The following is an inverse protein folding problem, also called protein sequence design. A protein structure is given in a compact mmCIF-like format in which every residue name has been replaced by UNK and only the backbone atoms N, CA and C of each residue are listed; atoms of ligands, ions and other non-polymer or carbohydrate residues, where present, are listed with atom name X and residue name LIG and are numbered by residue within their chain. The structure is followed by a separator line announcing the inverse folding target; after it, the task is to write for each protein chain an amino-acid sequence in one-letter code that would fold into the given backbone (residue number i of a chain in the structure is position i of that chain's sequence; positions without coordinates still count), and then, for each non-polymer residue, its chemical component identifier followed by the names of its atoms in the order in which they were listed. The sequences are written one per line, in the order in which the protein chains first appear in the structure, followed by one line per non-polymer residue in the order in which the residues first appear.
data_IF_960850266934
#
_entry.id   IF_960850266934
#
_cell.length_a   1.000
_cell.length_b   1.000
_cell.length_c   1.000
_cell.angle_alpha   90.00
_cell.angle_beta   90.00
_cell.angle_gamma   90.00
#
_symmetry.space_group_name_H-M   'P 1'
#
loop_
_entity.id
_entity.type
_entity.pdbx_description
1 polymer ?
#
# COMPACT_ATOMS: atom_id res chain seq x y z
N UNK A 1 -5.88 69.50 -15.07
CA UNK A 1 -4.37 70.19 -15.67
C UNK A 1 -3.94 69.55 -16.31
N UNK A 2 -4.81 70.19 -17.76
CA UNK A 2 -3.76 70.32 -19.52
C UNK A 2 -3.67 68.71 -20.27
N UNK A 3 -4.58 68.10 -21.08
CA UNK A 3 -4.21 67.33 -22.07
C UNK A 3 -3.75 68.60 -22.90
N UNK A 4 -3.10 68.15 -24.33
CA UNK A 4 -3.77 67.69 -25.46
C UNK A 4 -2.85 66.88 -26.28
N UNK A 5 -3.90 66.48 -26.79
CA UNK A 5 -4.68 66.29 -28.61
C UNK A 5 -3.63 66.65 -29.35
N UNK A 6 -3.57 65.94 -30.55
CA UNK A 6 -3.96 66.32 -31.86
C UNK A 6 -2.62 65.10 -32.95
N UNK A 7 -3.17 64.93 -33.99
CA UNK A 7 -4.25 64.70 -35.08
C UNK A 7 -4.03 64.16 -36.48
N UNK A 8 -4.77 62.87 -36.72
CA UNK A 8 -4.95 63.14 -38.03
C UNK A 8 -3.40 63.15 -39.43
N UNK A 9 -3.22 62.43 -40.18
CA UNK A 9 -3.57 62.25 -41.77
C UNK A 9 -4.35 61.80 -42.37
N UNK A 10 -5.10 61.14 -43.30
CA UNK A 10 -5.07 60.83 -44.19
C UNK A 10 -4.04 60.97 -45.78
N UNK A 11 -4.29 59.25 -46.71
CA UNK A 11 -4.19 59.75 -48.05
C UNK A 11 -4.43 58.58 -48.37
N UNK A 12 -5.28 58.77 -49.52
CA UNK A 12 -5.91 57.83 -50.19
C UNK A 12 -4.80 57.68 -51.88
N UNK A 13 -4.92 56.53 -52.41
CA UNK A 13 -5.50 56.14 -53.58
C UNK A 13 -4.91 55.12 -54.45
N UNK A 14 -5.82 54.21 -54.85
CA UNK A 14 -6.66 53.48 -56.10
C UNK A 14 -5.47 53.47 -57.06
N UNK A 15 -4.96 51.90 -57.51
CA UNK A 15 -6.19 51.61 -59.18
C UNK A 15 -5.87 50.40 -59.51
N UNK A 16 -6.95 49.62 -59.36
CA UNK A 16 -7.06 48.43 -60.94
C UNK A 16 -6.31 47.40 -60.90
N UNK A 17 -6.54 46.22 -61.76
CA UNK A 17 -6.36 45.40 -61.88
C UNK A 17 -6.03 44.95 -63.15
N UNK A 18 -6.20 43.67 -63.76
CA UNK A 18 -6.99 42.47 -63.50
C UNK A 18 -6.82 41.16 -63.71
N UNK A 19 -7.93 40.27 -63.12
CA UNK A 19 -8.41 38.80 -63.39
C UNK A 19 -7.23 38.06 -64.22
N UNK A 20 -6.48 36.86 -63.82
CA UNK A 20 -7.01 35.87 -64.40
C UNK A 20 -7.08 34.55 -63.48
N UNK A 21 -7.44 33.49 -64.45
CA UNK A 21 -8.74 32.26 -63.85
C UNK A 21 -7.71 31.14 -63.42
N UNK A 22 -8.65 31.01 -62.23
CA UNK A 22 -8.36 29.12 -62.04
C UNK A 22 -6.83 28.06 -61.86
N UNK A 23 -6.79 28.11 -61.13
CA UNK A 23 -6.35 26.60 -60.23
C UNK A 23 -6.84 25.74 -58.79
N UNK A 24 -8.16 25.36 -58.79
CA UNK A 24 -8.21 24.75 -57.60
C UNK A 24 -7.44 23.33 -57.29
N UNK A 25 -6.42 23.17 -56.50
CA UNK A 25 -5.52 22.47 -56.10
C UNK A 25 -6.16 22.04 -54.87
N UNK A 26 -7.13 20.82 -54.67
CA UNK A 26 -7.41 20.62 -53.31
C UNK A 26 -6.10 19.28 -53.29
N UNK A 27 -5.30 20.08 -52.29
CA UNK A 27 -4.00 19.64 -51.65
C UNK A 27 -5.24 19.14 -50.12
N UNK A 28 -5.78 18.09 -50.11
CA UNK A 28 -5.83 17.00 -49.02
C UNK A 28 -4.23 16.94 -48.30
N UNK A 29 -5.11 17.79 -46.98
CA UNK A 29 -4.01 17.28 -46.12
C UNK A 29 -4.22 16.17 -45.24
N UNK A 30 -3.74 14.68 -45.93
CA UNK A 30 -3.77 13.68 -45.21
C UNK A 30 -3.03 14.00 -43.60
N UNK A 31 -3.56 14.75 -42.44
CA UNK A 31 -3.32 14.71 -40.75
C UNK A 31 -2.78 13.04 -40.75
N UNK A 32 -1.59 12.54 -40.69
CA UNK A 32 -0.84 11.49 -40.17
C UNK A 32 -0.80 11.52 -38.87
N UNK A 33 -1.99 11.54 -37.61
CA UNK A 33 -1.92 11.11 -36.70
C UNK A 33 -0.69 10.17 -36.24
N UNK A 34 0.34 10.15 -36.04
CA UNK A 34 1.47 9.73 -35.58
C UNK A 34 0.56 9.28 -33.90
N UNK A 35 0.28 8.09 -34.30
CA UNK A 35 -0.10 7.21 -32.52
C UNK A 35 1.24 7.29 -31.86
N UNK A 36 1.40 8.20 -31.29
CA UNK A 36 2.59 7.94 -30.24
C UNK A 36 2.62 6.42 -29.79
N UNK A 37 3.31 5.94 -30.41
CA UNK A 37 3.58 4.51 -29.70
C UNK A 37 4.20 4.50 -28.47
N UNK A 38 3.10 4.08 -27.24
CA UNK A 38 3.54 3.95 -26.17
C UNK A 38 4.78 3.16 -26.01
N UNK A 39 5.89 2.71 -25.37
CA UNK A 39 6.78 2.09 -25.00
C UNK A 39 5.68 0.71 -24.69
N UNK A 40 6.09 -0.59 -25.19
CA UNK A 40 5.43 -1.67 -24.84
C UNK A 40 6.00 -1.79 -23.56
N UNK A 41 4.71 -2.55 -22.24
CA UNK A 41 5.04 -2.37 -21.04
C UNK A 41 5.95 -3.76 -21.14
N UNK A 42 7.10 -3.70 -20.02
CA UNK A 42 8.09 -4.40 -19.85
C UNK A 42 7.40 -5.90 -19.23
N UNK A 43 7.12 -7.21 -20.01
CA UNK A 43 6.64 -8.05 -19.63
C UNK A 43 7.68 -8.64 -18.26
N UNK A 44 7.07 -9.57 -17.65
CA UNK A 44 7.87 -10.63 -15.84
C UNK A 44 7.72 -11.56 -16.61
N UNK A 45 8.84 -12.58 -16.99
CA UNK A 45 8.80 -14.14 -17.77
C UNK A 45 8.49 -14.59 -15.84
N UNK A 46 7.75 -15.94 -15.75
CA UNK A 46 7.46 -17.05 -15.01
C UNK A 46 6.97 -17.80 -15.82
N UNK A 47 7.57 -19.16 -15.62
CA UNK A 47 7.35 -20.64 -16.45
C UNK A 47 7.11 -20.23 -17.69
N UNK A 48 7.67 -19.59 -18.53
CA UNK A 48 7.71 -18.78 -19.87
C UNK A 48 6.15 -18.40 -20.08
N UNK A 49 5.68 -17.48 -19.38
CA UNK A 49 4.86 -17.00 -19.94
C UNK A 49 5.24 -15.27 -19.07
N UNK A 50 4.54 -14.32 -20.02
CA UNK A 50 5.34 -13.18 -20.23
C UNK A 50 3.78 -12.83 -19.33
N UNK A 51 4.61 -11.93 -18.08
CA UNK A 51 3.31 -11.57 -17.44
C UNK A 51 3.43 -9.96 -17.59
N UNK A 52 2.75 -8.83 -17.69
CA UNK A 52 2.42 -7.74 -17.98
C UNK A 52 2.59 -6.63 -16.76
N UNK A 53 3.29 -5.86 -16.41
CA UNK A 53 3.68 -5.09 -14.85
C UNK A 53 2.88 -3.80 -15.27
N UNK A 54 1.27 -4.26 -14.97
CA UNK A 54 0.39 -2.92 -15.27
C UNK A 54 -0.20 -2.59 -13.27
N UNK A 55 -0.45 -1.52 -13.32
CA UNK A 55 -1.03 -0.80 -12.47
C UNK A 55 -1.99 -0.04 -12.76
N UNK A 56 -3.50 -0.40 -12.34
CA UNK A 56 -4.78 0.34 -13.13
C UNK A 56 -5.23 1.16 -12.22
N UNK A 57 -4.58 1.39 -10.95
CA UNK A 57 -5.18 1.86 -9.82
C UNK A 57 -4.24 3.05 -9.43
N UNK A 58 -2.96 2.66 -10.39
CA UNK A 58 -1.89 3.97 -10.17
C UNK A 58 -1.58 4.24 -8.90
N UNK A 59 -1.58 3.04 -8.05
CA UNK A 59 -0.70 3.13 -6.72
C UNK A 59 0.47 2.43 -6.47
N UNK A 60 0.81 2.12 -7.88
CA UNK A 60 2.53 1.41 -7.56
C UNK A 60 2.08 0.31 -7.18
N UNK A 61 1.26 -0.66 -6.94
CA UNK A 61 0.85 -2.15 -6.80
C UNK A 61 0.76 -2.64 -8.07
N UNK A 62 1.47 -3.69 -8.88
CA UNK A 62 0.76 -4.17 -9.95
C UNK A 62 -0.14 -4.90 -9.91
N UNK A 63 -1.06 -5.15 -10.87
CA UNK A 63 -2.62 -5.86 -10.47
C UNK A 63 -2.40 -7.50 -10.23
N UNK A 64 -1.15 -7.86 -10.75
CA UNK A 64 -0.77 -9.39 -10.06
C UNK A 64 -0.41 -9.54 -9.07
N UNK A 65 -0.28 -8.68 -8.33
CA UNK A 65 0.15 -8.62 -6.74
C UNK A 65 -1.48 -8.30 -5.86
N UNK A 66 -2.59 -8.03 -6.97
CA UNK A 66 -3.69 -7.43 -5.94
C UNK A 66 -4.83 -8.45 -5.82
N UNK A 67 -5.27 -9.14 -4.43
CA UNK A 67 -6.47 -9.94 -4.62
C UNK A 67 -7.72 -9.76 -4.99
N UNK A 68 -7.92 -10.07 -6.09
CA UNK A 68 -8.95 -9.76 -7.02
C UNK A 68 -10.27 -10.13 -6.19
N UNK A 69 -10.46 -11.48 -5.69
CA UNK A 69 -11.34 -12.26 -4.87
C UNK A 69 -11.66 -11.74 -3.60
N UNK A 70 -13.23 -11.90 -3.37
CA UNK A 70 -13.44 -11.23 -1.90
C UNK A 70 -12.81 -12.63 -1.25
N UNK A 71 -12.99 -13.41 -1.72
CA UNK A 71 -12.41 -14.78 -0.95
C UNK A 71 -10.97 -14.92 -0.41
N UNK A 72 -10.21 -14.72 -1.35
CA UNK A 72 -8.75 -14.02 -0.99
C UNK A 72 -8.11 -13.16 -0.35
N UNK A 73 -9.02 -12.05 -0.33
CA UNK A 73 -8.84 -10.77 0.52
C UNK A 73 -9.18 -11.03 2.33
N UNK A 74 -10.52 -12.19 2.25
CA UNK A 74 -10.58 -12.33 3.45
C UNK A 74 -9.45 -13.71 3.86
N UNK A 75 -9.23 -14.20 3.50
CA UNK A 75 -7.97 -15.14 3.44
C UNK A 75 -6.95 -14.27 4.34
N UNK A 76 -6.48 -13.59 3.38
CA UNK A 76 -5.44 -12.84 3.62
C UNK A 76 -5.17 -12.41 5.10
N UNK A 77 -6.71 -11.61 4.96
CA UNK A 77 -6.84 -10.94 6.96
C UNK A 77 -7.15 -11.61 7.73
N UNK A 78 -7.95 -12.59 7.89
CA UNK A 78 -8.13 -13.63 8.65
C UNK A 78 -6.39 -14.75 9.00
N UNK A 79 -5.38 -14.95 8.06
CA UNK A 79 -4.16 -14.93 8.63
C UNK A 79 -3.47 -13.89 8.61
N UNK A 80 -3.08 -12.67 8.27
CA UNK A 80 -2.59 -11.78 8.68
C UNK A 80 -2.85 -11.47 10.35
N UNK A 81 -3.89 -11.47 10.55
CA UNK A 81 -4.24 -10.91 11.81
C UNK A 81 -4.34 -12.33 12.77
N UNK A 82 -4.37 -13.21 12.61
CA UNK A 82 -4.09 -14.26 13.62
C UNK A 82 -2.62 -14.79 13.73
N UNK A 83 -1.84 -14.83 12.68
CA UNK A 83 -0.17 -14.55 13.01
C UNK A 83 0.25 -13.70 13.59
N UNK A 84 -0.17 -12.06 13.51
CA UNK A 84 0.09 -11.27 14.17
C UNK A 84 0.27 -11.39 15.84
N UNK A 85 -1.52 -11.66 16.06
CA UNK A 85 -1.96 -12.31 17.33
C UNK A 85 -1.36 -13.01 17.67
N UNK A 86 -1.23 -14.39 17.36
CA UNK A 86 -0.01 -15.71 17.34
C UNK A 86 1.41 -15.00 18.00
N UNK A 87 2.08 -13.96 17.23
CA UNK A 87 3.32 -13.71 17.94
C UNK A 87 2.94 -12.79 19.35
N UNK A 88 2.26 -12.11 19.88
CA UNK A 88 1.73 -11.42 21.63
C UNK A 88 1.36 -12.26 22.29
N UNK A 89 0.97 -13.56 21.56
CA UNK A 89 0.71 -14.53 22.86
C UNK A 89 1.94 -15.41 22.92
N UNK A 90 2.61 -15.64 22.24
CA UNK A 90 4.22 -16.29 22.54
C UNK A 90 4.96 -16.03 23.82
N UNK A 91 5.78 -16.69 24.33
CA UNK A 91 6.72 -16.48 24.99
C UNK A 91 7.86 -15.29 24.36
N UNK A 92 8.28 -14.49 25.14
CA UNK A 92 9.29 -13.39 24.36
C UNK A 92 10.68 -14.24 23.63
N UNK A 93 11.34 -15.45 24.25
CA UNK A 93 12.33 -16.42 24.06
C UNK A 93 11.88 -17.34 22.76
N UNK A 94 10.82 -17.34 22.70
CA UNK A 94 10.35 -17.46 21.35
C UNK A 94 9.92 -16.98 19.76
N UNK A 95 9.66 -15.88 20.44
CA UNK A 95 9.63 -14.62 19.37
C UNK A 95 10.61 -15.14 17.97
N UNK A 96 10.17 -14.90 16.89
CA UNK A 96 11.26 -15.10 15.93
C UNK A 96 12.08 -14.09 15.67
N UNK A 97 13.27 -14.36 15.24
CA UNK A 97 14.77 -13.43 15.62
C UNK A 97 14.28 -12.06 14.76
N UNK A 98 13.26 -12.51 13.92
CA UNK A 98 13.41 -10.94 12.57
C UNK A 98 12.47 -9.84 13.29
N UNK A 99 11.69 -10.42 14.28
CA UNK A 99 10.28 -10.04 14.05
C UNK A 99 10.74 -8.61 15.76
N UNK A 100 11.51 -7.98 15.48
CA UNK A 100 12.06 -6.17 16.74
C UNK A 100 11.61 -5.05 16.32
N UNK A 101 10.72 -5.00 15.47
CA UNK A 101 10.25 -3.75 15.47
C UNK A 101 8.36 -4.18 15.24
N UNK A 102 7.85 -2.87 15.19
CA UNK A 102 6.87 -2.65 14.77
C UNK A 102 6.29 -3.24 12.86
N UNK A 103 7.47 -2.75 11.97
CA UNK A 103 7.37 -2.96 10.93
C UNK A 103 7.58 -4.38 10.35
N UNK A 104 8.84 -5.04 11.36
CA UNK A 104 9.06 -6.26 10.83
C UNK A 104 7.80 -7.30 10.96
N UNK A 105 6.80 -7.07 12.27
CA UNK A 105 5.79 -7.72 12.53
C UNK A 105 5.13 -8.14 11.24
N UNK A 106 4.67 -6.56 11.05
CA UNK A 106 3.81 -6.35 9.62
C UNK A 106 4.44 -6.97 8.30
N UNK A 107 5.46 -7.16 8.26
CA UNK A 107 6.07 -7.93 7.45
C UNK A 107 6.09 -9.10 7.48
N UNK A 108 6.49 -9.70 8.93
CA UNK A 108 6.44 -11.22 8.71
C UNK A 108 4.84 -11.95 8.57
N UNK A 109 4.22 -11.12 9.47
CA UNK A 109 2.47 -11.78 9.48
C UNK A 109 1.95 -11.56 7.74
N UNK A 110 2.14 -10.59 6.98
CA UNK A 110 2.22 -10.43 5.90
C UNK A 110 2.70 -11.59 4.74
N UNK A 111 4.12 -11.99 5.33
CA UNK A 111 4.31 -12.72 4.19
C UNK A 111 3.99 -13.96 4.34
N UNK A 112 3.73 -14.34 5.86
CA UNK A 112 3.04 -15.67 6.33
C UNK A 112 1.22 -15.51 5.90
N UNK A 113 0.69 -14.80 5.50
CA UNK A 113 -0.56 -14.80 5.58
C UNK A 113 -0.75 -15.00 4.04
N UNK A 114 -0.02 -15.17 2.92
CA UNK A 114 0.72 -15.69 1.52
C UNK A 114 0.97 -16.67 1.40
N UNK A 115 1.07 -17.52 2.84
CA UNK A 115 2.02 -18.89 2.29
C UNK A 115 0.70 -19.68 1.77
N UNK A 116 1.61 -20.77 0.97
CA UNK A 116 0.55 -22.14 1.10
C UNK A 116 0.46 -22.93 2.60
N UNK A 117 -0.57 -22.46 3.41
CA UNK A 117 -1.25 -23.22 4.71
C UNK A 117 -1.36 -24.75 4.36
N UNK A 118 -0.48 -25.42 4.09
CA UNK A 118 -0.19 -27.25 4.11
C UNK A 118 0.17 -27.06 5.18
N UNK A 119 -0.30 -28.91 5.44
CA UNK A 119 0.40 -29.45 7.29
C UNK A 119 1.86 -29.45 7.13
N UNK A 120 2.41 -29.58 6.44
CA UNK A 120 3.88 -29.03 7.41
C UNK A 120 4.20 -27.91 7.27
N UNK A 121 3.77 -26.74 6.95
CA UNK A 121 3.59 -25.11 6.69
C UNK A 121 3.41 -24.78 7.95
N UNK A 122 1.99 -25.51 8.45
CA UNK A 122 0.77 -25.54 9.91
C UNK A 122 2.05 -26.07 10.99
N UNK A 123 2.34 -26.64 11.10
CA UNK A 123 3.45 -27.59 11.71
C UNK A 123 4.74 -26.96 12.55
N UNK A 124 5.30 -26.82 11.57
CA UNK A 124 6.60 -25.42 11.27
C UNK A 124 6.81 -24.54 12.15
N UNK A 125 5.17 -23.94 11.95
CA UNK A 125 4.72 -22.69 12.52
C UNK A 125 3.78 -22.78 13.83
N UNK A 126 3.81 -23.92 14.09
CA UNK A 126 2.60 -24.70 14.85
C UNK A 126 1.50 -23.47 15.16
N UNK A 127 0.86 -23.58 13.91
CA UNK A 127 -0.32 -22.70 13.58
C UNK A 127 -1.62 -23.78 13.29
N UNK A 128 -1.45 -25.06 13.79
CA UNK A 128 -2.19 -26.44 13.20
C UNK A 128 -3.68 -25.80 13.90
N UNK A 129 -3.98 -25.60 14.89
CA UNK A 129 -5.50 -24.82 15.43
C UNK A 129 -6.33 -23.95 14.04
N UNK A 130 -5.24 -23.63 13.27
CA UNK A 130 -5.66 -22.31 12.60
C UNK A 130 -5.87 -23.64 11.18
N UNK A 131 -5.81 -24.86 11.05
CA UNK A 131 -5.85 -25.39 9.36
C UNK A 131 -7.30 -24.94 9.15
N UNK A 132 -8.61 -24.81 9.65
CA UNK A 132 -9.55 -24.48 9.02
C UNK A 132 -9.94 -23.36 8.19
N UNK A 133 -8.86 -21.94 8.23
CA UNK A 133 -8.82 -21.00 7.76
C UNK A 133 -8.43 -21.53 6.11
N UNK A 134 -9.06 -20.86 5.31
CA UNK A 134 -8.23 -20.84 3.59
C UNK A 134 -7.44 -20.42 3.18
N UNK A 135 -6.66 -20.50 2.25
CA UNK A 135 -5.47 -19.72 1.69
C UNK A 135 -5.85 -19.07 0.42
N UNK A 136 -4.67 -17.96 0.56
CA UNK A 136 -4.77 -17.17 -0.54
C UNK A 136 -4.95 -18.26 -1.60
N UNK A 137 -5.45 -18.38 -2.75
CA UNK A 137 -5.32 -18.80 -4.57
C UNK A 137 -4.92 -18.43 -5.12
N UNK A 138 -4.60 -17.47 -5.51
CA UNK A 138 -4.20 -16.42 -6.48
C UNK A 138 -2.83 -16.21 -6.56
N UNK A 139 -1.83 -16.36 -5.73
CA UNK A 139 -0.63 -16.94 -5.34
C UNK A 139 0.06 -17.74 -3.83
N UNK A 140 1.16 -17.54 -3.86
CA UNK A 140 1.27 -18.42 -2.43
C UNK A 140 3.26 -17.29 -2.50
N UNK A 141 3.45 -16.65 -1.37
CA UNK A 141 5.01 -16.42 -0.80
C UNK A 141 5.41 -18.01 -0.97
N UNK A 142 6.94 -17.83 -1.16
CA UNK A 142 7.42 -16.63 -2.31
C UNK A 142 7.72 -17.11 -3.41
N UNK A 143 6.68 -17.69 -4.15
CA UNK A 143 6.54 -17.89 -5.30
C UNK A 143 5.40 -17.09 -6.13
N UNK A 144 6.12 -16.02 -6.50
CA UNK A 144 5.51 -14.96 -6.99
C UNK A 144 5.87 -14.18 -8.13
N UNK A 145 5.56 -13.51 -8.92
CA UNK A 145 6.14 -12.33 -9.81
C UNK A 145 7.49 -12.05 -9.21
N UNK A 146 7.51 -11.46 -8.18
CA UNK A 146 8.72 -10.57 -7.23
C UNK A 146 9.76 -11.16 -6.43
N UNK A 147 9.35 -12.89 -6.87
CA UNK A 147 9.90 -13.58 -5.42
C UNK A 147 9.43 -13.19 -3.97
N UNK A 148 10.57 -12.84 -2.98
CA UNK A 148 10.34 -12.38 -1.91
C UNK A 148 10.25 -10.68 -1.80
N UNK A 149 10.68 -10.42 -2.76
CA UNK A 149 10.26 -9.21 -3.22
C UNK A 149 8.88 -8.67 -2.93
N UNK A 150 7.99 -8.16 -2.03
CA UNK A 150 6.69 -8.09 -1.90
C UNK A 150 6.38 -6.28 -1.15
N UNK A 151 7.53 -5.83 -1.05
CA UNK A 151 7.18 -4.75 -0.52
C UNK A 151 7.92 -3.10 -1.28
N UNK A 152 6.81 -2.48 -1.96
CA UNK A 152 7.31 -1.26 -2.90
C UNK A 152 8.17 -0.48 -1.60
N UNK A 153 9.60 -0.59 -2.13
CA UNK A 153 10.20 1.35 -1.17
C UNK A 153 10.52 2.41 -2.19
N UNK A 154 10.40 2.31 -3.85
CA UNK A 154 10.54 3.22 -4.26
C UNK A 154 9.38 3.99 -5.33
N UNK A 155 9.10 5.22 -5.34
CA UNK A 155 8.09 5.98 -5.94
C UNK A 155 8.04 5.69 -7.63
N UNK A 156 9.32 6.03 -7.79
CA UNK A 156 10.07 5.07 -9.50
C UNK A 156 11.13 4.77 -9.34
N UNK A 157 11.37 3.93 -10.82
CA UNK A 157 12.13 2.44 -10.54
C UNK A 157 13.74 3.67 -10.93
N UNK A 158 14.86 3.24 -10.50
CA UNK A 158 16.01 3.57 -11.25
C UNK A 158 16.49 3.42 -12.28
N UNK A 159 15.41 2.46 -13.11
CA UNK A 159 15.98 1.28 -14.58
C UNK A 159 14.75 1.12 -14.12
N UNK A 160 14.53 0.52 -16.37
CA UNK A 160 13.54 0.76 -16.66
C UNK A 160 12.65 -0.60 -16.32
N UNK A 161 13.31 -1.78 -15.38
CA UNK A 161 12.64 -2.49 -14.58
C UNK A 161 12.04 -1.70 -13.72
N UNK A 162 10.72 -2.53 -13.62
CA UNK A 162 9.88 -2.11 -12.19
C UNK A 162 9.99 -3.07 -10.93
N UNK A 163 10.78 -4.66 -11.59
CA UNK A 163 11.19 -5.21 -9.86
C UNK A 163 12.00 -4.35 -8.97
N UNK A 164 13.12 -3.65 -9.41
CA UNK A 164 13.71 -2.79 -8.71
C UNK A 164 13.04 -1.34 -8.02
N UNK A 165 11.46 -1.57 -7.93
CA UNK A 165 11.10 -0.70 -7.18
C UNK A 165 10.46 -1.34 -5.42
N UNK A 166 10.52 -2.95 -5.63
CA UNK A 166 10.33 -3.99 -4.48
C UNK A 166 11.30 -4.24 -4.05
N UNK A 167 11.34 -4.86 -3.06
CA UNK A 167 12.79 -5.49 -1.72
C UNK A 167 11.36 -6.28 -0.66
N UNK A 168 12.37 -7.21 -0.47
CA UNK A 168 11.92 -7.84 0.87
C UNK A 168 11.39 -6.86 2.31
N UNK A 169 12.96 -5.91 2.38
CA UNK A 169 12.71 -4.61 3.61
C UNK A 169 11.92 -3.75 3.49
N UNK A 170 11.23 -3.16 4.22
CA UNK A 170 10.67 -2.03 4.36
C UNK A 170 10.48 -1.79 5.66
N UNK A 171 10.37 -0.52 5.99
CA UNK A 171 10.08 -0.09 7.40
C UNK A 171 9.19 1.06 7.87
N UNK A 172 8.65 1.16 8.73
CA UNK A 172 7.61 1.57 9.02
C UNK A 172 6.59 2.98 7.84
N UNK A 173 7.64 3.75 7.66
CA UNK A 173 7.50 4.83 6.91
C UNK A 173 7.31 4.49 5.62
N UNK A 174 8.05 3.57 4.76
CA UNK A 174 8.07 2.95 3.63
C UNK A 174 6.60 1.83 3.30
N UNK A 175 6.25 1.28 4.36
CA UNK A 175 5.16 0.43 4.85
C UNK A 175 4.17 1.43 4.21
N UNK A 176 4.15 2.28 5.25
CA UNK A 176 3.03 3.47 5.35
C UNK A 176 2.57 4.39 3.92
N UNK A 177 3.65 4.64 3.07
CA UNK A 177 3.59 5.40 2.11
C UNK A 177 3.37 4.63 0.69
N UNK A 178 3.94 3.47 0.33
CA UNK A 178 4.31 2.76 -0.32
C UNK A 178 3.22 1.54 -1.00
N UNK A 179 2.92 0.94 0.43
CA UNK A 179 2.15 -0.77 0.53
C UNK A 179 1.09 -0.50 0.66
N UNK A 180 0.18 1.36 1.33
CA UNK A 180 -1.10 1.04 2.01
C UNK A 180 -1.55 2.15 1.79
N UNK A 181 -3.00 2.47 2.01
CA UNK A 181 -3.70 3.75 1.71
C UNK A 181 -4.56 3.85 2.71
N UNK A 182 -4.79 4.75 2.88
CA UNK A 182 -5.73 5.65 3.88
C UNK A 182 -7.16 5.20 3.62
N UNK A 183 -7.71 4.41 5.06
CA UNK A 183 -8.98 4.74 5.14
C UNK A 183 -9.64 5.40 5.35
N UNK A 184 -9.57 5.85 6.68
CA UNK A 184 -10.41 7.05 7.49
C UNK A 184 -8.98 7.20 9.30
N UNK A 185 -9.58 8.65 9.28
CA UNK A 185 -9.40 8.91 10.72
C UNK A 185 -9.62 8.65 11.90
N UNK A 186 -11.31 7.84 11.78
CA UNK A 186 -12.12 7.36 12.85
C UNK A 186 -11.49 5.92 12.56
N UNK A 187 -11.08 5.37 14.17
CA UNK A 187 -10.35 4.10 14.02
C UNK A 187 -11.86 3.00 14.47
N UNK A 188 -13.27 4.00 14.00
CA UNK A 188 -14.60 2.70 14.16
C UNK A 188 -15.17 2.18 12.87
N UNK A 189 -14.16 2.47 11.94
CA UNK A 189 -14.08 2.00 10.32
C UNK A 189 -13.53 1.36 10.23
N UNK A 190 -12.23 0.87 10.97
CA UNK A 190 -11.05 0.03 10.75
C UNK A 190 -11.85 -1.53 10.80
N UNK A 191 -11.51 -2.21 9.77
CA UNK A 191 -11.99 -3.53 9.78
C UNK A 191 -10.12 -4.43 10.13
N UNK A 192 -11.06 -5.66 10.12
CA UNK A 192 -9.53 -6.73 10.59
C UNK A 192 -8.65 -6.98 9.83
N UNK A 193 -7.14 -6.63 10.10
CA UNK A 193 -6.30 -6.57 8.75
C UNK A 193 -6.10 -5.39 8.44
N UNK A 194 -6.31 -4.14 9.03
CA UNK A 194 -6.24 -2.91 8.92
C UNK A 194 -5.18 -2.68 9.78
N UNK A 195 -4.25 -1.48 9.51
CA UNK A 195 -3.11 -0.79 10.43
C UNK A 195 -3.27 0.36 10.79
N UNK A 196 -2.87 0.66 12.14
CA UNK A 196 -3.14 2.01 12.76
C UNK A 196 -1.63 2.07 12.57
N UNK A 197 -1.65 3.92 11.82
CA UNK A 197 -0.04 4.12 12.07
C UNK A 197 -0.08 6.10 12.52
N UNK A 198 0.88 6.06 13.35
CA UNK A 198 1.10 7.17 13.87
C UNK A 198 2.62 7.53 13.77
N UNK A 199 3.26 8.69 13.79
CA UNK A 199 4.23 9.77 13.81
C UNK A 199 4.26 10.34 14.98
N UNK A 200 5.73 10.21 15.64
CA UNK A 200 6.43 10.18 16.60
C UNK A 200 7.50 11.43 16.50
N UNK A 201 7.05 12.35 15.88
CA UNK A 201 8.62 13.53 15.73
C UNK A 201 9.62 13.40 16.54
N UNK A 202 9.65 13.07 17.66
CA UNK A 202 10.52 12.89 18.74
C UNK A 202 11.17 11.80 18.90
N UNK A 203 10.81 10.96 18.41
CA UNK A 203 11.54 9.69 18.61
C UNK A 203 12.68 9.65 17.12
N UNK A 204 13.86 9.20 17.51
CA UNK A 204 14.25 8.62 16.24
C UNK A 204 14.39 7.77 14.91
N UNK A 205 12.93 6.59 15.41
CA UNK A 205 12.22 6.02 14.34
C UNK A 205 10.43 6.40 14.63
N UNK A 206 10.42 7.55 14.04
CA UNK A 206 9.29 8.34 13.93
C UNK A 206 7.62 7.61 13.39
N UNK A 207 7.47 6.66 12.90
CA UNK A 207 6.71 5.95 12.58
C UNK A 207 6.37 4.55 13.08
N UNK A 208 4.92 4.84 13.64
CA UNK A 208 4.70 3.55 14.28
C UNK A 208 3.86 2.75 13.70
N UNK A 209 3.63 1.65 14.03
CA UNK A 209 2.12 0.99 13.32
C UNK A 209 2.02 -0.29 14.31
N UNK A 210 0.62 -0.37 14.59
CA UNK A 210 -0.17 -1.55 15.20
C UNK A 210 -1.57 -2.31 14.01
N UNK A 211 -1.30 -3.41 14.64
CA UNK A 211 -2.32 -4.11 13.50
C UNK A 211 -3.73 -4.67 14.27
N UNK A 212 -4.65 -4.26 13.40
CA UNK A 212 -6.02 -4.34 13.69
C UNK A 212 -6.83 -5.45 14.14
N UNK A 213 -6.60 -6.21 14.89
CA UNK A 213 -6.67 -8.00 14.18
C UNK A 213 -8.13 -8.09 14.50
N UNK A 214 -8.90 -7.19 15.25
CA UNK A 214 -10.39 -7.37 15.11
C UNK A 214 -10.72 -8.37 16.65
N UNK A 215 -11.37 -9.12 16.53
CA UNK A 215 -11.98 -10.46 16.70
C UNK A 215 -10.70 -11.05 17.32
N UNK A 216 -9.96 -11.99 18.35
CA UNK A 216 -9.33 -13.11 18.41
C UNK A 216 -9.48 -14.42 17.92
N UNK A 217 -8.59 -14.72 17.02
CA UNK A 217 -8.48 -16.18 16.67
C UNK A 217 -8.39 -17.24 17.58
N UNK A 218 -7.54 -16.98 18.73
CA UNK A 218 -6.80 -17.62 19.34
C UNK A 218 -7.98 -18.23 20.94
N UNK A 219 -8.38 -16.77 21.27
CA UNK A 219 -9.36 -16.98 22.64
C UNK A 219 -10.59 -16.95 22.26
N UNK A 220 -11.17 -18.22 22.47
CA UNK A 220 -12.68 -18.09 22.31
C UNK A 220 -13.46 -17.37 22.98
N UNK A 221 -13.09 -17.20 24.16
CA UNK A 221 -14.05 -17.44 25.80
C UNK A 221 -13.77 -16.03 26.40
N UNK A 222 -12.96 -14.98 25.56
CA UNK A 222 -12.75 -13.62 25.58
C UNK A 222 -13.16 -12.98 25.95
N UNK A 223 -13.29 -11.44 25.99
CA UNK A 223 -14.15 -10.12 25.70
C UNK A 223 -14.56 -10.16 24.37
N UNK A 224 -15.55 -9.38 24.18
CA UNK A 224 -16.42 -9.38 22.45
C UNK A 224 -15.22 -7.89 22.01
N UNK A 225 -14.06 -7.86 22.90
CA UNK A 225 -13.25 -6.74 22.64
C UNK A 225 -12.15 -6.80 21.46
N UNK A 226 -12.46 -5.40 20.96
CA UNK A 226 -11.77 -5.40 19.40
C UNK A 226 -9.77 -5.07 20.14
N UNK A 227 -9.39 -6.07 19.02
CA UNK A 227 -7.82 -6.68 19.92
C UNK A 227 -6.87 -5.91 18.63
N UNK A 228 -5.67 -5.07 18.92
CA UNK A 228 -5.08 -4.41 18.86
C UNK A 228 -3.42 -4.98 18.80
N UNK A 229 -2.40 -5.41 17.56
CA UNK A 229 -1.28 -6.47 18.07
C UNK A 229 -0.30 -5.13 17.59
N UNK A 230 1.08 -4.84 18.38
CA UNK A 230 2.13 -4.37 17.70
C UNK A 230 3.25 -4.61 18.64
N UNK A 231 4.48 -4.40 18.28
CA UNK A 231 5.76 -4.57 18.22
C UNK A 231 6.66 -2.89 19.28
N UNK A 232 6.74 -2.39 19.78
CA UNK A 232 6.91 -1.59 20.71
C UNK A 232 8.15 -1.10 20.19
N UNK A 233 9.29 -1.73 19.35
CA UNK A 233 10.13 -1.24 18.51
C UNK A 233 11.60 -1.28 19.89
N UNK A 234 12.69 -1.01 19.75
CA UNK A 234 13.88 -1.20 21.17
C UNK A 234 13.69 0.06 21.52
N UNK A 235 14.08 0.05 22.78
CA UNK A 235 13.83 1.72 23.94
C UNK A 235 15.61 1.37 24.56
N UNK A 236 15.87 2.56 24.08
CA UNK A 236 17.62 2.14 23.99
C UNK A 236 18.19 0.87 23.93
N UNK A 237 18.95 0.36 25.06
CA UNK A 237 19.26 -1.21 25.42
C UNK A 237 18.40 -2.00 25.25
N UNK A 238 17.00 -1.87 25.20
CA UNK A 238 15.45 -2.40 25.35
C UNK A 238 15.07 -3.17 24.14
N UNK A 239 15.14 -4.26 23.73
CA UNK A 239 14.78 -4.93 22.50
C UNK A 239 13.70 -4.67 21.97
N UNK A 240 12.61 -3.98 23.59
CA UNK A 240 11.60 -4.05 22.82
C UNK A 240 10.34 -5.58 23.13
N UNK A 241 8.96 -4.79 23.33
CA UNK A 241 8.37 -6.27 23.16
C UNK A 241 6.85 -6.23 22.48
N UNK A 242 6.64 -7.35 21.93
CA UNK A 242 4.69 -7.76 21.51
C UNK A 242 3.95 -7.30 22.71
N UNK A 243 2.88 -6.47 22.38
CA UNK A 243 1.80 -5.82 22.81
C UNK A 243 0.39 -6.57 22.27
N UNK A 244 -0.67 -7.03 22.94
CA UNK A 244 -2.33 -7.97 22.81
C UNK A 244 -2.50 -6.31 23.43
N UNK A 245 -3.57 -5.45 23.26
CA UNK A 245 -4.26 -4.76 24.01
C UNK A 245 -5.64 -4.46 23.15
N UNK A 246 -6.89 -4.26 24.12
CA UNK A 246 -8.29 -3.93 23.95
C UNK A 246 -8.17 -2.44 23.11
N UNK A 247 -8.72 -2.48 21.88
CA UNK A 247 -9.25 -1.19 21.78
C UNK A 247 -9.59 0.22 22.45
N UNK A 248 -10.49 -0.21 23.20
CA UNK A 248 -11.09 0.30 24.71
C UNK A 248 -9.55 0.80 25.52
N UNK A 249 -8.73 0.18 25.97
CA UNK A 249 -7.72 0.74 26.33
C UNK A 249 -6.60 1.21 25.76
N UNK A 250 -6.81 1.26 24.24
CA UNK A 250 -6.00 2.27 23.74
C UNK A 250 -6.74 3.78 23.51
N UNK A 251 -7.77 3.61 23.45
CA UNK A 251 -8.53 4.59 23.22
C UNK A 251 -8.62 5.88 24.75
N UNK A 252 -8.20 5.05 25.72
CA UNK A 252 -7.96 5.55 27.43
C UNK A 252 -6.42 5.64 27.33
N UNK A 253 -5.46 5.21 26.55
CA UNK A 253 -4.32 5.92 26.90
C UNK A 253 -3.54 7.08 27.55
N UNK A 254 -3.04 6.46 28.83
CA UNK A 254 -2.60 7.78 29.54
C UNK A 254 -1.90 8.74 29.02
N UNK A 255 -0.71 7.95 27.71
CA UNK A 255 -0.49 9.57 26.79
C UNK A 255 -0.95 9.47 25.82
N UNK A 256 -1.55 10.61 25.44
CA UNK A 256 -2.79 11.20 24.69
C UNK A 256 -2.12 11.00 22.99
N UNK A 257 -0.73 10.88 22.76
CA UNK A 257 -0.30 11.47 21.60
C UNK A 257 -0.36 9.64 20.87
N UNK A 258 -0.82 8.33 21.42
CA UNK A 258 -1.24 7.20 21.44
C UNK A 258 -2.64 6.85 21.01
N UNK A 259 -3.49 7.69 21.72
CA UNK A 259 -5.19 7.22 21.65
C UNK A 259 -5.72 7.60 19.53
N UNK A 260 -6.09 6.21 18.95
CA UNK A 260 -6.33 6.66 17.76
C UNK A 260 -7.73 7.46 17.77
N UNK A 261 -7.32 8.76 17.97
CA UNK A 261 -8.69 9.70 17.84
C UNK A 261 -8.61 11.04 16.64
N UNK A 262 -9.34 11.31 15.96
CA UNK A 262 -9.33 12.41 14.71
C UNK A 262 -8.36 13.46 15.09
N UNK A 263 -8.84 13.63 16.64
CA UNK A 263 -7.84 15.11 16.95
C UNK A 263 -6.36 15.09 17.16
N UNK A 264 -6.27 13.75 17.41
CA UNK A 264 -5.02 13.12 18.05
C UNK A 264 -3.66 13.33 16.54
N UNK A 265 -3.00 14.41 16.55
CA UNK A 265 -2.40 14.66 15.63
C UNK A 265 -0.81 14.14 15.28
N UNK A 266 -0.42 13.23 16.00
CA UNK A 266 0.43 12.23 16.00
C UNK A 266 -0.15 10.78 15.46
N UNK A 267 -1.53 10.42 15.31
CA UNK A 267 -2.34 9.43 14.74
C UNK A 267 -2.69 9.69 13.41
N UNK A 268 -1.83 9.28 12.83
CA UNK A 268 -2.11 9.38 11.11
C UNK A 268 -3.17 8.74 10.39
N UNK A 269 -3.98 7.37 10.90
CA UNK A 269 -5.14 7.09 10.54
C UNK A 269 -5.26 5.24 10.14
N UNK A 270 -6.13 4.75 10.05
CA UNK A 270 -6.68 3.04 9.34
C UNK A 270 -6.12 3.71 7.86
N UNK A 271 -5.33 2.48 7.66
CA UNK A 271 -4.91 2.02 6.66
C UNK A 271 -5.09 0.80 6.29
N UNK A 272 -5.17 0.92 5.03
CA UNK A 272 -5.49 -0.90 4.40
C UNK A 272 -3.95 -1.03 3.17
N UNK A 273 -3.74 -2.35 3.40
CA UNK A 273 -2.99 -2.73 2.08
C UNK A 273 -3.55 -2.90 0.67
N UNK A 274 -2.21 -1.90 0.31
CA UNK A 274 -2.48 -1.84 -0.86
C UNK A 274 -3.53 -3.29 -2.46
N UNK A 275 -2.72 -4.16 -1.64
CA UNK A 275 -2.89 -5.60 -2.37
C UNK A 275 -4.49 -5.73 -1.92
N UNK A 276 -5.39 -5.51 -1.23
CA UNK A 276 -6.54 -5.65 -0.87
C UNK A 276 -7.72 -4.70 -1.27
N UNK A 277 -7.20 -3.72 -2.51
CA UNK A 277 -7.88 -2.35 -2.85
C UNK A 277 -8.51 -3.13 -4.13
N UNK A 278 -9.84 -2.96 -4.12
CA UNK A 278 -10.58 -3.38 -5.14
C UNK A 278 -10.46 -2.77 -6.20
N UNK A 279 -10.54 -2.88 -7.40
CA UNK A 279 -10.80 -2.83 -8.78
C UNK A 279 -12.35 -2.76 -9.31
N UNK A 280 -13.09 -1.86 -9.00
CA UNK A 280 -14.15 -1.76 -9.54
C UNK A 280 -14.12 -1.37 -11.09
#
# INVERSE_FOLDING_TARGET
MVLPQTTMTRSRANHWGPICALAAVCCLAFAVFSFAGGKPAKGLEHDGVTVEFTDRLKDGTPDFLRLDSATDREAFRSWFTAIAEYQALRPPHELPAEINDCAALLRYAYRGALHAHNEVWLEENNLGALAYLPSVRKYSYPHTLLGASLFRVRAESPSEDPKENFAEFADAKTLHQFNTYLVSRDVRLAQPGDLLFYRQLEQNSPYHSMVFAGRSHWIKDGPDDVILVYHTGPIGKTPGEMRRVELRQLMQHPSPRWRPVPGNSNFLGVYRWNILKETN
#
